data_IF_656085447031
#
_entry.id   IF_656085447031
#
_cell.length_a   1.000
_cell.length_b   1.000
_cell.length_c   1.000
_cell.angle_alpha   90.00
_cell.angle_beta   90.00
_cell.angle_gamma   90.00
#
_symmetry.space_group_name_H-M   'P 1'
#
loop_
_entity.id
_entity.type
_entity.pdbx_description
1 polymer ?
#
# COMPACT_ATOMS: atom_id res chain seq x y z
N UNK A 1 2.08 18.37 -17.47
CA UNK A 1 1.57 18.69 -16.48
C UNK A 1 2.61 18.04 -15.23
N UNK A 2 2.79 19.44 -15.24
CA UNK A 2 3.81 19.11 -13.30
C UNK A 2 3.30 18.93 -12.50
N UNK A 3 2.97 17.86 -11.68
CA UNK A 3 2.39 17.00 -10.50
C UNK A 3 3.23 17.13 -9.67
N UNK A 4 3.32 18.03 -9.06
CA UNK A 4 4.15 17.97 -7.08
C UNK A 4 3.43 16.90 -6.32
N UNK A 5 4.06 16.01 -5.68
CA UNK A 5 4.19 14.94 -4.91
C UNK A 5 4.58 15.80 -3.76
N UNK A 6 3.99 15.73 -2.58
CA UNK A 6 4.27 15.38 -0.90
C UNK A 6 4.02 14.30 -0.27
N UNK A 7 5.11 13.92 0.78
CA UNK A 7 5.32 12.85 1.27
C UNK A 7 5.84 12.41 2.82
N UNK A 8 5.76 12.07 3.80
CA UNK A 8 6.36 12.53 5.46
C UNK A 8 7.16 11.02 4.88
N UNK A 9 7.15 10.39 4.46
CA UNK A 9 8.21 8.69 3.90
C UNK A 9 8.98 8.72 2.71
N UNK A 10 10.11 8.37 2.74
CA UNK A 10 11.10 8.75 1.87
C UNK A 10 11.16 7.36 0.93
N UNK A 11 11.10 5.88 1.58
CA UNK A 11 10.73 4.71 1.15
C UNK A 11 9.68 4.00 0.55
N UNK A 12 8.82 3.53 -0.47
CA UNK A 12 10.26 3.28 -1.59
C UNK A 12 10.83 4.71 -2.29
N UNK A 13 11.63 4.45 -3.47
CA UNK A 13 12.28 5.34 -4.34
C UNK A 13 10.58 5.53 -5.48
N UNK A 14 10.23 6.52 -5.65
CA UNK A 14 9.05 6.59 -6.55
C UNK A 14 9.55 6.69 -7.77
N UNK A 15 10.81 7.26 -8.38
CA UNK A 15 11.74 7.22 -9.49
C UNK A 15 11.11 6.29 -10.41
N UNK A 16 12.02 5.18 -9.37
CA UNK A 16 11.73 3.51 -10.10
C UNK A 16 10.49 2.98 -10.58
N UNK A 17 9.75 3.70 -9.87
CA UNK A 17 8.20 3.11 -10.28
C UNK A 17 7.78 3.41 -11.76
N UNK A 18 8.43 4.32 -12.42
CA UNK A 18 8.23 5.03 -13.85
C UNK A 18 9.18 4.52 -15.04
N UNK A 19 8.58 4.68 -15.91
CA UNK A 19 9.42 4.19 -16.96
C UNK A 19 10.66 4.89 -16.67
N UNK A 20 11.82 3.92 -17.27
CA UNK A 20 13.24 5.01 -17.02
C UNK A 20 13.72 5.68 -16.05
N UNK A 21 12.99 4.90 -15.13
CA UNK A 21 13.52 5.92 -13.76
C UNK A 21 12.85 7.62 -13.57
N UNK A 22 12.46 7.92 -14.67
CA UNK A 22 11.93 9.31 -15.47
C UNK A 22 10.99 10.28 -14.41
N UNK A 23 10.27 9.40 -13.66
CA UNK A 23 9.72 10.21 -12.57
C UNK A 23 8.55 10.87 -13.52
N UNK A 24 8.38 10.21 -15.12
CA UNK A 24 7.19 10.46 -16.03
C UNK A 24 5.98 9.30 -16.17
N UNK A 25 4.97 10.07 -16.37
CA UNK A 25 3.87 9.14 -16.76
C UNK A 25 3.29 9.39 -17.83
N UNK A 26 3.17 8.85 -19.43
CA UNK A 26 2.81 9.75 -20.12
C UNK A 26 3.23 10.90 -20.48
N UNK A 27 2.52 11.95 -20.66
CA UNK A 27 2.51 13.59 -21.01
C UNK A 27 2.73 14.29 -19.03
N UNK A 28 2.43 13.14 -18.15
CA UNK A 28 2.81 14.03 -16.91
C UNK A 28 3.88 14.06 -16.67
N UNK A 29 4.81 14.53 -16.09
CA UNK A 29 5.98 14.95 -14.88
C UNK A 29 5.68 15.16 -13.23
N UNK A 30 6.06 13.71 -12.79
CA UNK A 30 5.86 13.99 -11.22
C UNK A 30 7.13 14.90 -10.43
N UNK A 31 7.28 15.09 -9.50
CA UNK A 31 8.30 16.04 -8.83
C UNK A 31 8.24 15.83 -7.52
N UNK A 32 9.30 15.14 -6.29
CA UNK A 32 9.26 15.75 -4.65
C UNK A 32 9.99 16.90 -4.71
N UNK A 33 10.86 17.65 -5.56
CA UNK A 33 11.16 18.76 -5.63
C UNK A 33 10.60 20.06 -4.67
N UNK A 34 11.42 20.62 -4.32
CA UNK A 34 10.67 21.98 -3.72
C UNK A 34 10.67 23.07 -4.63
N UNK A 35 9.30 23.53 -5.69
CA UNK A 35 8.80 24.06 -6.31
C UNK A 35 8.16 24.96 -6.14
N UNK A 36 8.42 26.27 -7.17
CA UNK A 36 7.04 27.48 -6.49
C UNK A 36 5.59 26.99 -7.26
N UNK A 37 5.46 26.13 -8.15
CA UNK A 37 4.37 26.28 -8.81
C UNK A 37 4.15 24.69 -9.55
N UNK A 38 2.95 24.40 -9.54
CA UNK A 38 2.68 22.99 -10.04
C UNK A 38 0.96 23.13 -10.68
N UNK A 39 1.06 22.14 -11.77
CA UNK A 39 -0.32 21.98 -12.31
C UNK A 39 -1.53 21.32 -10.87
N UNK A 40 -1.32 19.99 -10.46
CA UNK A 40 -1.64 19.12 -9.35
C UNK A 40 -0.86 19.15 -8.15
N UNK A 41 -0.84 19.55 -7.33
CA UNK A 41 -0.79 18.63 -5.84
C UNK A 41 -0.96 17.43 -5.81
N UNK A 42 -0.87 16.63 -5.22
CA UNK A 42 -0.82 15.39 -4.85
C UNK A 42 0.16 15.00 -3.39
N UNK A 43 -0.68 14.89 -2.12
CA UNK A 43 -0.61 14.38 -0.50
C UNK A 43 -0.71 13.28 -0.49
N UNK A 44 0.32 12.40 -0.26
CA UNK A 44 0.28 11.13 0.42
C UNK A 44 0.27 10.85 1.87
N UNK A 45 -0.76 10.68 2.57
CA UNK A 45 -0.92 11.05 3.81
C UNK A 45 -0.33 12.36 4.64
N UNK A 46 0.69 12.38 4.64
CA UNK A 46 0.50 14.14 5.17
C UNK A 46 2.11 14.81 4.84
N UNK A 47 2.43 15.67 4.87
CA UNK A 47 3.61 16.58 4.23
C UNK A 47 4.63 16.53 5.92
N UNK A 48 5.81 16.42 5.77
CA UNK A 48 6.96 16.43 6.83
C UNK A 48 6.77 17.69 7.72
N UNK A 49 6.35 18.95 6.96
CA UNK A 49 6.56 20.51 7.32
C UNK A 49 5.62 20.88 6.80
N UNK A 50 4.89 22.11 7.32
CA UNK A 50 4.02 23.35 6.19
C UNK A 50 5.02 23.51 5.84
N UNK A 51 4.28 23.83 4.20
CA UNK A 51 4.80 24.99 3.06
C UNK A 51 3.68 25.50 2.49
N UNK A 52 4.45 26.46 1.37
CA UNK A 52 3.33 26.78 0.26
C UNK A 52 3.88 26.33 -1.03
N UNK A 53 3.01 26.89 -2.08
CA UNK A 53 3.28 26.68 -3.31
C UNK A 53 2.30 27.04 -4.75
N UNK A 54 2.08 27.77 -5.12
CA UNK A 54 0.94 28.36 -6.22
C UNK A 54 0.67 27.36 -6.68
N UNK A 55 -0.96 26.69 -6.62
CA UNK A 55 -1.66 25.70 -7.36
C UNK A 55 -3.06 25.90 -7.18
N UNK A 56 -3.58 25.95 -8.44
CA UNK A 56 -4.89 25.93 -8.18
C UNK A 56 -6.01 24.84 -7.30
N UNK A 57 -6.53 25.16 -6.28
CA UNK A 57 -7.23 24.74 -4.88
C UNK A 57 -8.03 23.73 -5.30
N UNK A 58 -8.59 23.80 -6.71
CA UNK A 58 -9.28 22.67 -7.24
C UNK A 58 -8.62 21.50 -7.74
N UNK A 59 -6.88 22.00 -7.64
CA UNK A 59 -6.03 20.40 -8.19
C UNK A 59 -5.06 20.20 -6.83
N UNK A 60 -5.64 20.06 -5.65
CA UNK A 60 -5.38 19.53 -4.98
C UNK A 60 -5.84 18.27 -4.01
N UNK A 61 -5.47 17.11 -4.50
CA UNK A 61 -5.86 15.61 -4.16
C UNK A 61 -5.13 15.15 -2.98
N UNK A 62 -5.43 14.92 -1.92
CA UNK A 62 -5.12 13.46 -1.04
C UNK A 62 -5.40 11.86 -0.81
N UNK A 63 -3.83 11.30 -0.90
CA UNK A 63 -4.34 10.34 -1.06
C UNK A 63 -4.05 9.42 0.46
N UNK A 64 -4.88 9.15 0.95
CA UNK A 64 -5.08 8.15 2.19
C UNK A 64 -4.37 6.39 2.00
N UNK A 65 -3.19 6.11 2.87
CA UNK A 65 -2.62 5.24 2.53
C UNK A 65 -2.09 4.13 3.84
N UNK A 66 -2.43 4.82 4.95
CA UNK A 66 -1.93 4.20 5.95
C UNK A 66 -4.07 3.09 6.38
N UNK A 67 -3.53 2.39 6.99
CA UNK A 67 -5.26 1.72 6.97
C UNK A 67 -6.28 2.63 8.15
N UNK A 68 -7.43 2.80 7.42
CA UNK A 68 -8.27 4.13 7.80
C UNK A 68 -8.76 3.14 9.31
N UNK A 69 -7.83 3.40 10.03
CA UNK A 69 -8.42 2.95 11.93
C UNK A 69 -8.86 4.75 12.84
N UNK A 70 -9.41 4.38 13.63
CA UNK A 70 -10.01 5.26 14.31
C UNK A 70 -9.05 6.76 14.59
N UNK A 71 -7.70 6.07 14.25
CA UNK A 71 -6.60 7.09 14.88
C UNK A 71 -6.46 7.73 13.62
N UNK A 72 -6.09 7.05 12.49
CA UNK A 72 -6.21 7.63 10.82
C UNK A 72 -6.71 8.52 9.58
N UNK A 73 -8.52 8.61 10.75
CA UNK A 73 -9.60 9.26 10.12
C UNK A 73 -9.40 10.52 10.77
N UNK A 74 -8.98 11.15 11.85
CA UNK A 74 -8.80 12.21 12.03
C UNK A 74 -7.47 13.15 11.08
N UNK A 75 -6.40 12.57 10.60
CA UNK A 75 -5.42 13.05 9.67
C UNK A 75 -6.25 14.00 9.03
N UNK A 76 -6.91 13.80 7.73
CA UNK A 76 -8.00 13.87 6.35
C UNK A 76 -8.08 15.32 7.09
N UNK A 77 -8.69 15.98 8.42
CA UNK A 77 -9.29 17.25 8.65
C UNK A 77 -8.31 17.96 8.55
N UNK A 78 -7.23 17.98 8.52
CA UNK A 78 -5.56 18.73 9.01
C UNK A 78 -5.18 19.97 7.99
N UNK A 79 -5.76 19.63 6.55
CA UNK A 79 -5.79 20.34 5.43
C UNK A 79 -7.29 20.36 4.38
N UNK A 80 -7.85 21.55 5.13
CA UNK A 80 -8.78 21.94 5.15
C UNK A 80 -9.25 22.84 3.24
N UNK A 81 -8.14 22.93 2.74
CA UNK A 81 -7.88 23.15 1.30
C UNK A 81 -7.91 22.40 0.27
N UNK A 82 -7.92 20.95 0.91
CA UNK A 82 -7.87 19.19 -0.31
C UNK A 82 -9.37 19.54 -0.80
N UNK A 83 -8.87 19.52 -2.26
CA UNK A 83 -10.33 19.53 -3.05
C UNK A 83 -10.50 18.09 -3.24
N UNK A 84 -9.95 16.96 -3.52
CA UNK A 84 -10.40 15.64 -3.39
C UNK A 84 -9.54 14.69 -2.51
N UNK A 85 -10.18 14.14 -2.10
CA UNK A 85 -9.64 12.57 -0.92
C UNK A 85 -10.17 11.03 -1.03
N UNK A 86 -8.81 10.61 -1.84
CA UNK A 86 -9.22 9.22 -2.58
C UNK A 86 -8.63 8.45 -0.58
N UNK A 87 -9.36 8.10 -0.48
CA UNK A 87 -9.59 7.05 1.32
C UNK A 87 -10.20 5.58 1.22
N UNK A 88 -10.38 5.05 1.93
CA UNK A 88 -10.92 3.75 2.41
C UNK A 88 -12.05 4.10 3.25
N UNK A 89 -12.34 4.77 3.69
CA UNK A 89 -13.78 5.48 4.34
C UNK A 89 -14.24 6.54 3.89
N UNK A 90 -15.79 6.53 3.90
CA UNK A 90 -15.98 8.00 3.32
C UNK A 90 -16.68 8.75 4.91
N UNK A 91 -15.60 9.49 4.84
CA UNK A 91 -15.96 10.39 6.26
C UNK A 91 -15.98 12.11 5.46
N UNK A 92 -16.18 12.13 4.82
CA UNK A 92 -16.19 13.73 3.86
C UNK A 92 -16.65 14.12 2.94
N UNK A 93 -17.80 15.03 2.62
CA UNK A 93 -18.02 15.39 1.45
C UNK A 93 -17.25 15.53 0.38
N UNK A 94 -16.02 15.37 0.18
CA UNK A 94 -14.77 15.55 -1.03
C UNK A 94 -14.08 14.31 -1.50
N UNK A 95 -14.58 13.03 -0.27
CA UNK A 95 -14.07 11.68 -0.03
C UNK A 95 -14.54 10.72 -1.54
N UNK A 96 -13.55 9.84 -1.98
CA UNK A 96 -13.63 9.22 -2.94
C UNK A 96 -13.20 7.94 -2.57
N UNK A 97 -14.42 7.01 -2.36
CA UNK A 97 -13.80 5.26 -2.08
C UNK A 97 -13.09 4.75 -2.93
N UNK A 98 -11.33 4.18 -2.11
CA UNK A 98 -10.61 3.86 -3.44
C UNK A 98 -9.26 3.05 -2.16
N UNK A 99 -8.40 2.48 -3.34
CA UNK A 99 -7.44 1.61 -2.50
C UNK A 99 -6.43 2.99 -2.45
N UNK A 100 -5.63 2.76 -1.95
CA UNK A 100 -4.05 4.09 -1.16
C UNK A 100 -3.45 3.84 -2.60
N UNK A 101 -3.63 3.46 -3.81
CA UNK A 101 -2.34 3.38 -4.49
C UNK A 101 -0.88 3.18 -4.30
N UNK A 102 -0.89 2.44 -3.45
CA UNK A 102 0.34 2.38 -2.78
C UNK A 102 1.92 2.35 -3.72
N UNK A 103 2.85 2.77 -3.48
CA UNK A 103 3.83 2.64 -4.01
C UNK A 103 4.43 0.89 -3.59
N UNK A 104 4.94 -0.32 -4.55
CA UNK A 104 5.53 -1.47 -3.95
C UNK A 104 6.81 -1.14 -3.62
N UNK A 105 7.17 -2.23 -2.89
CA UNK A 105 8.35 -2.04 -1.73
C UNK A 105 9.09 -3.05 -2.39
N UNK A 106 9.27 -3.96 -3.32
CA UNK A 106 10.60 -4.75 -3.83
C UNK A 106 11.14 -4.08 -4.70
N UNK A 107 12.70 -4.17 -4.51
CA UNK A 107 13.83 -3.27 -4.98
C UNK A 107 13.68 -3.32 -6.60
N UNK A 108 12.92 -3.32 -7.53
CA UNK A 108 12.97 -3.71 -8.67
C UNK A 108 12.23 -2.43 -9.28
N UNK A 109 12.88 -1.82 -10.19
CA UNK A 109 12.38 -1.34 -10.74
C UNK A 109 10.95 -1.41 -12.24
N UNK A 110 10.29 0.03 -12.58
CA UNK A 110 9.41 -0.62 -13.48
C UNK A 110 9.67 -1.28 -14.67
N UNK A 111 10.95 -0.77 -15.70
CA UNK A 111 11.76 -1.55 -16.33
C UNK A 111 11.83 -2.94 -16.68
N UNK A 112 12.84 -3.33 -15.57
CA UNK A 112 13.11 -4.86 -14.89
C UNK A 112 11.68 -5.51 -14.64
N UNK A 113 10.58 -4.92 -13.64
CA UNK A 113 9.27 -5.40 -13.29
C UNK A 113 8.25 -5.99 -15.18
N UNK A 114 8.41 -4.74 -15.63
CA UNK A 114 7.78 -4.63 -16.71
C UNK A 114 8.08 -6.25 -18.10
N UNK A 115 9.26 -6.04 -18.51
CA UNK A 115 10.30 -6.98 -19.40
C UNK A 115 10.14 -8.42 -18.54
N UNK A 116 9.81 -8.69 -17.22
CA UNK A 116 9.99 -9.97 -16.33
C UNK A 116 9.37 -11.16 -17.07
N UNK A 117 9.55 -12.23 -17.11
CA UNK A 117 9.18 -13.40 -17.50
C UNK A 117 9.19 -14.00 -16.55
N UNK A 118 7.70 -15.09 -16.14
CA UNK A 118 7.86 -15.73 -15.14
C UNK A 118 8.59 -17.02 -15.67
N UNK A 119 8.86 -17.71 -16.56
CA UNK A 119 9.78 -18.73 -17.33
C UNK A 119 11.49 -18.66 -16.73
N UNK A 120 11.38 -17.38 -16.49
CA UNK A 120 12.87 -16.63 -15.79
C UNK A 120 13.21 -16.56 -14.64
N UNK A 121 12.24 -17.45 -13.81
CA UNK A 121 12.33 -17.53 -12.05
C UNK A 121 12.14 -19.11 -11.67
N UNK A 122 12.91 -19.33 -10.96
CA UNK A 122 13.19 -20.89 -10.06
C UNK A 122 12.28 -20.57 -9.09
N UNK A 123 10.85 -20.94 -8.90
CA UNK A 123 9.92 -21.06 -8.18
C UNK A 123 10.05 -22.56 -7.28
N UNK A 124 10.35 -22.21 -6.16
CA UNK A 124 9.92 -23.63 -5.49
C UNK A 124 8.32 -23.51 -4.69
N UNK A 125 8.25 -25.13 -4.49
CA UNK A 125 7.08 -25.32 -3.57
C UNK A 125 7.23 -25.01 -2.15
N UNK A 126 7.10 -23.60 -1.58
CA UNK A 126 6.97 -23.42 -0.29
C UNK A 126 6.06 -22.43 -0.01
N UNK A 127 5.75 -21.64 0.83
CA UNK A 127 5.03 -20.33 1.51
C UNK A 127 6.56 -19.21 1.99
N UNK A 128 6.41 -18.24 1.62
CA UNK A 128 7.08 -17.37 2.48
C UNK A 128 6.53 -16.14 2.60
N UNK A 129 6.90 -15.56 4.19
CA UNK A 129 6.08 -14.36 4.88
C UNK A 129 7.06 -13.82 5.57
N UNK A 130 7.33 -12.09 4.86
CA UNK A 130 8.09 -11.03 4.42
C UNK A 130 7.01 -9.79 5.90
N UNK A 131 7.47 -10.18 7.03
CA UNK A 131 6.41 -9.47 7.74
C UNK A 131 7.05 -8.88 9.27
N UNK A 132 6.65 -8.35 10.32
CA UNK A 132 7.53 -7.70 11.39
C UNK A 132 6.71 -8.14 12.58
N UNK A 133 7.65 -8.12 13.91
CA UNK A 133 6.94 -8.62 15.30
C UNK A 133 6.12 -6.75 15.39
N UNK A 134 6.26 -6.66 15.02
CA UNK A 134 5.15 -5.31 15.47
C UNK A 134 4.12 -5.75 15.74
N UNK A 135 3.76 -5.38 17.37
CA UNK A 135 2.33 -5.49 17.90
C UNK A 135 1.40 -4.10 18.86
N UNK A 136 1.39 -2.90 17.69
CA UNK A 136 1.07 -2.31 18.18
C UNK A 136 -0.26 -1.70 17.87
N UNK A 137 -0.83 -2.49 17.45
CA UNK A 137 -2.55 -2.25 16.77
C UNK A 137 -2.95 -3.64 16.84
N UNK A 138 -4.13 -3.51 17.19
CA UNK A 138 -5.04 -4.69 16.82
C UNK A 138 -4.94 -5.30 15.86
N UNK A 139 -4.41 -5.11 14.85
CA UNK A 139 -4.36 -5.48 13.05
C UNK A 139 -2.75 -6.49 13.34
N UNK A 140 -2.15 -5.45 14.10
CA UNK A 140 -0.77 -5.93 13.83
C UNK A 140 -0.47 -7.50 15.28
N UNK A 141 -1.79 -7.42 16.20
CA UNK A 141 -1.94 -8.15 17.30
C UNK A 141 -2.39 -9.67 16.71
N UNK A 142 -3.27 -9.37 15.76
CA UNK A 142 -4.36 -10.49 14.82
C UNK A 142 -3.03 -10.74 14.32
N UNK A 143 -2.44 -9.85 13.28
CA UNK A 143 -1.24 -10.87 12.76
C UNK A 143 -0.11 -11.49 13.08
N UNK A 144 0.04 -11.12 14.61
CA UNK A 144 1.40 -11.74 15.40
C UNK A 144 0.17 -13.25 15.90
N UNK A 145 -0.83 -13.27 15.89
CA UNK A 145 -1.53 -14.48 16.76
C UNK A 145 -1.56 -15.57 15.51
N UNK A 146 -1.70 -14.87 14.27
CA UNK A 146 -1.93 -15.98 13.51
C UNK A 146 -0.14 -16.50 12.49
N UNK A 147 0.71 -15.86 12.89
CA UNK A 147 1.98 -15.86 13.02
C UNK A 147 2.66 -16.71 13.94
N UNK A 148 2.09 -16.76 15.06
CA UNK A 148 2.42 -17.78 15.96
C UNK A 148 1.98 -19.12 16.05
N UNK A 149 0.63 -19.24 15.49
CA UNK A 149 0.61 -20.57 15.12
C UNK A 149 0.83 -21.47 13.89
N UNK A 150 1.58 -20.61 12.80
CA UNK A 150 1.68 -21.41 11.62
C UNK A 150 3.63 -20.88 11.53
N UNK A 151 4.27 -20.92 12.60
CA UNK A 151 6.14 -20.31 12.58
C UNK A 151 6.33 -21.56 12.07
N UNK A 152 5.88 -22.65 12.86
CA UNK A 152 6.82 -23.99 13.33
C UNK A 152 6.25 -24.88 11.93
N UNK A 153 5.81 -24.63 10.74
CA UNK A 153 5.30 -25.51 9.90
C UNK A 153 6.50 -25.61 9.24
N UNK A 154 7.05 -26.76 8.19
CA UNK A 154 8.04 -26.42 7.81
C UNK A 154 8.27 -26.39 6.53
N UNK A 155 7.20 -25.94 6.13
CA UNK A 155 7.30 -25.33 4.43
C UNK A 155 6.69 -24.10 4.44
N UNK A 156 6.56 -23.32 5.99
CA UNK A 156 6.39 -21.92 5.87
C UNK A 156 7.80 -21.10 6.09
N UNK A 157 8.14 -20.56 5.74
CA UNK A 157 9.69 -19.31 5.94
C UNK A 157 9.23 -18.54 6.21
N UNK A 158 9.55 -17.61 7.01
CA UNK A 158 9.16 -16.62 8.11
C UNK A 158 10.82 -15.47 7.94
N UNK A 159 10.09 -14.22 7.32
CA UNK A 159 11.12 -13.12 7.00
C UNK A 159 10.71 -11.61 7.58
N UNK A 160 11.71 -10.82 8.06
CA UNK A 160 11.44 -9.78 7.97
C UNK A 160 12.15 -9.08 9.56
N UNK A 161 11.48 -7.72 9.45
CA UNK A 161 12.14 -6.85 10.65
C UNK A 161 11.72 -7.33 12.25
N UNK A 162 12.77 -8.12 13.21
CA UNK A 162 12.65 -8.62 14.37
C UNK A 162 12.22 -9.89 14.04
N UNK A 163 11.99 -10.87 13.14
CA UNK A 163 12.40 -12.34 12.90
C UNK A 163 13.57 -13.04 12.07
N UNK A 164 13.60 -12.71 10.74
CA UNK A 164 14.60 -13.08 10.17
C UNK A 164 15.15 -11.49 9.04
N UNK A 165 16.13 -10.71 9.24
CA UNK A 165 15.73 -9.43 8.37
C UNK A 165 16.55 -10.36 7.07
N UNK A 166 15.84 -9.35 6.13
CA UNK A 166 16.30 -9.31 4.43
C UNK A 166 16.12 -7.50 4.31
N UNK A 167 17.01 -7.84 3.08
CA UNK A 167 17.37 -6.58 2.65
C UNK A 167 16.32 -6.05 1.93
N UNK A 168 15.85 -7.07 0.51
CA UNK A 168 15.04 -6.61 -0.14
C UNK A 168 13.85 -8.08 -0.35
N UNK A 169 12.49 -7.63 -0.19
CA UNK A 169 11.40 -8.97 0.35
C UNK A 169 11.39 -9.67 -1.60
N UNK A 170 12.20 -9.14 -2.42
CA UNK A 170 12.02 -9.87 -3.90
C UNK A 170 13.36 -10.90 -3.67
N UNK A 171 14.29 -10.74 -2.95
CA UNK A 171 15.43 -11.63 -2.31
C UNK A 171 14.90 -13.69 -2.44
N UNK A 172 13.17 -13.24 -1.33
CA UNK A 172 12.62 -14.57 -1.30
C UNK A 172 11.25 -13.87 -2.15
N UNK A 173 10.44 -13.34 -1.87
CA UNK A 173 9.84 -13.83 -3.33
C UNK A 173 9.59 -14.17 -4.49
N UNK A 174 10.77 -14.02 -5.26
CA UNK A 174 11.03 -14.31 -6.44
C UNK A 174 11.45 -15.57 -6.53
N UNK A 175 11.71 -16.63 -5.51
CA UNK A 175 12.07 -17.91 -5.28
C UNK A 175 10.62 -18.72 -4.97
N UNK A 176 9.38 -18.16 -4.53
CA UNK A 176 8.57 -18.77 -3.99
C UNK A 176 7.67 -19.07 -4.92
N UNK A 177 6.94 -20.09 -4.89
CA UNK A 177 5.25 -20.16 -5.29
C UNK A 177 4.16 -19.43 -4.51
N UNK A 178 4.38 -19.30 -3.47
CA UNK A 178 3.24 -19.00 -2.68
C UNK A 178 3.89 -18.16 -1.48
N UNK A 179 2.94 -16.52 -1.18
CA UNK A 179 3.44 -16.24 0.01
C UNK A 179 2.43 -15.72 0.62
N UNK A 180 2.33 -15.35 2.45
CA UNK A 180 1.34 -14.88 3.12
C UNK A 180 1.53 -13.39 3.12
N UNK A 181 0.18 -12.61 2.50
CA UNK A 181 -0.22 -11.35 2.32
C UNK A 181 -0.99 -10.96 2.95
N UNK A 182 -0.78 -10.76 4.64
CA UNK A 182 -1.19 -10.57 5.25
C UNK A 182 -1.49 -9.07 5.71
N UNK A 183 -3.40 -8.63 5.35
CA UNK A 183 -3.28 -6.80 6.15
C UNK A 183 -3.73 -6.61 7.31
N UNK A 184 -3.30 -5.46 8.02
CA UNK A 184 -3.35 -5.53 9.04
C UNK A 184 -4.76 -4.70 9.51
N UNK A 185 -5.65 -4.54 8.92
CA UNK A 185 -7.11 -3.50 8.87
C UNK A 185 -8.01 -4.64 7.23
N UNK A 186 -8.52 -4.57 7.27
CA UNK A 186 -10.00 -5.72 6.74
C UNK A 186 -11.36 -4.77 6.30
N UNK A 187 -11.41 -4.17 4.91
CA UNK A 187 -12.56 -3.50 4.35
C UNK A 187 -12.59 -3.56 3.08
N UNK A 188 -13.66 -3.10 3.02
CA UNK A 188 -13.67 -3.24 1.16
C UNK A 188 -12.83 -2.31 0.07
N UNK A 189 -11.95 -1.90 0.52
CA UNK A 189 -11.42 -0.66 -0.31
C UNK A 189 -9.22 -0.51 0.11
N UNK A 190 -9.20 -1.43 1.32
CA UNK A 190 -7.70 -1.49 2.02
C UNK A 190 -7.16 -2.70 1.44
N UNK A 191 -5.96 -2.83 0.71
CA UNK A 191 -5.20 -3.46 0.53
C UNK A 191 -4.30 -2.61 0.20
N UNK A 192 -2.81 -3.18 -0.17
CA UNK A 192 -0.97 -2.84 -0.01
C UNK A 192 -0.34 -3.57 -1.09
N UNK A 193 1.07 -2.39 -0.51
CA UNK A 193 1.94 -3.03 -1.04
C UNK A 193 2.34 -4.99 -0.94
N UNK A 194 1.61 -5.39 0.31
CA UNK A 194 2.07 -7.33 0.64
C UNK A 194 1.49 -7.78 -0.63
N UNK A 195 0.11 -7.59 -1.28
CA UNK A 195 -0.54 -8.08 -2.43
C UNK A 195 0.21 -8.25 -3.80
N UNK A 196 0.55 -6.83 -3.82
CA UNK A 196 1.33 -6.55 -5.08
C UNK A 196 2.86 -7.17 -5.24
N UNK A 197 3.22 -6.66 -4.28
CA UNK A 197 4.89 -7.38 -4.43
C UNK A 197 5.05 -9.14 -4.33
N UNK A 198 3.80 -9.50 -3.94
CA UNK A 198 3.51 -11.09 -4.52
C UNK A 198 3.38 -10.92 -5.80
N UNK A 199 2.40 -10.24 -6.68
CA UNK A 199 2.54 -10.29 -7.81
C UNK A 199 3.32 -9.94 -9.23
N UNK A 200 4.00 -8.92 -8.73
CA UNK A 200 4.78 -8.33 -9.16
C UNK A 200 6.07 -9.39 -9.43
N UNK A 201 6.44 -10.32 -7.92
CA UNK A 201 7.64 -11.25 -8.17
C UNK A 201 6.94 -12.55 -8.57
N UNK A 202 5.43 -12.48 -9.66
CA UNK A 202 5.41 -14.14 -9.96
C UNK A 202 4.68 -14.84 -8.60
N UNK A 203 4.68 -14.23 -7.48
CA UNK A 203 3.99 -15.58 -6.45
C UNK A 203 2.60 -14.56 -5.88
N UNK A 204 2.03 -16.65 -6.20
CA UNK A 204 0.73 -16.25 -5.77
C UNK A 204 0.39 -16.30 -4.19
N UNK A 205 -0.36 -14.91 -4.20
CA UNK A 205 -0.72 -14.52 -2.33
C UNK A 205 -1.28 -15.51 -1.98
N UNK A 206 -1.09 -15.79 -0.53
CA UNK A 206 -2.00 -16.39 0.12
C UNK A 206 -2.91 -15.39 1.20
N UNK A 207 -3.93 -14.62 1.04
CA UNK A 207 -4.92 -13.63 0.92
C UNK A 207 -5.64 -13.08 2.00
N UNK A 208 -5.37 -12.48 2.97
CA UNK A 208 -6.02 -11.88 3.79
C UNK A 208 -6.34 -10.36 4.28
N UNK A 209 -7.53 -9.48 3.74
CA UNK A 209 -7.36 -8.03 3.96
C UNK A 209 -8.88 -7.59 3.49
N UNK A 210 -8.72 -6.77 1.93
CA UNK A 210 -9.93 -6.53 1.55
C UNK A 210 -10.37 -7.46 1.05
N UNK A 211 -11.79 -7.24 1.64
CA UNK A 211 -12.79 -8.13 1.42
C UNK A 211 -13.41 -7.80 -0.71
N UNK A 212 -13.58 -6.92 -0.84
CA UNK A 212 -13.60 -6.78 -2.50
C UNK A 212 -12.40 -7.17 -3.36
N UNK A 213 -11.65 -8.00 -3.06
CA UNK A 213 -10.03 -7.78 -3.38
C UNK A 213 -10.27 -8.16 -4.79
N UNK A 214 -11.52 -9.47 -5.07
CA UNK A 214 -12.17 -9.81 -6.45
C UNK A 214 -12.65 -8.77 -7.41
N UNK A 215 -12.59 -7.31 -7.39
CA UNK A 215 -12.83 -6.44 -7.70
C UNK A 215 -11.81 -5.93 -8.52
N UNK A 216 -10.92 -6.07 -7.89
CA UNK A 216 -9.76 -5.21 -8.38
C UNK A 216 -8.81 -6.31 -8.85
N UNK A 217 -8.74 -7.63 -8.90
CA UNK A 217 -7.93 -8.67 -9.06
C UNK A 217 -8.44 -10.08 -9.70
N UNK A 218 -8.15 -10.74 -10.66
CA UNK A 218 -8.93 -12.21 -11.26
C UNK A 218 -8.84 -13.06 -10.11
N UNK A 219 -9.90 -13.56 -9.48
CA UNK A 219 -10.20 -14.67 -8.41
C UNK A 219 -9.21 -15.82 -7.96
N UNK A 220 -8.73 -16.59 -9.58
CA UNK A 220 -7.66 -17.70 -9.52
C UNK A 220 -6.45 -16.76 -9.29
N UNK A 221 -6.32 -15.88 -9.03
CA UNK A 221 -4.50 -15.10 -9.30
C UNK A 221 -4.17 -15.12 -7.34
N UNK A 222 -5.11 -15.46 -6.81
CA UNK A 222 -4.90 -15.26 -5.24
C UNK A 222 -5.58 -15.99 -4.19
N UNK A 223 -5.12 -16.95 -2.67
CA UNK A 223 -5.68 -17.75 -2.27
C UNK A 223 -6.47 -17.20 -1.04
N UNK A 224 -7.52 -16.83 -0.78
CA UNK A 224 -7.83 -16.18 0.33
C UNK A 224 -8.15 -17.27 1.26
N UNK A 225 -7.60 -16.69 2.74
CA UNK A 225 -7.51 -17.47 4.13
C UNK A 225 -8.36 -17.07 4.83
N UNK A 226 -8.97 -17.51 6.09
CA UNK A 226 -9.40 -17.39 7.01
C UNK A 226 -8.61 -17.38 7.88
N UNK A 227 -7.59 -16.50 8.95
CA UNK A 227 -7.05 -16.76 9.60
C UNK A 227 -7.86 -17.14 11.40
N UNK A 228 -9.07 -17.60 11.50
CA UNK A 228 -9.50 -17.93 12.10
C UNK A 228 -9.90 -19.72 11.84
N UNK A 229 -9.79 -20.03 10.91
CA UNK A 229 -9.84 -21.86 10.78
C UNK A 229 -9.05 -22.91 11.45
N UNK A 230 -9.89 -23.32 11.45
CA UNK A 230 -9.02 -24.56 12.74
C UNK A 230 -8.19 -25.31 12.18
N UNK A 231 -8.52 -25.57 10.92
CA UNK A 231 -7.88 -26.57 9.72
C UNK A 231 -6.80 -26.11 8.73
N UNK A 232 -6.29 -24.53 9.34
CA UNK A 232 -5.44 -23.67 8.18
C UNK A 232 -4.18 -24.63 7.92
N UNK A 233 -3.54 -25.21 9.36
CA UNK A 233 -2.39 -26.16 9.04
C UNK A 233 -2.44 -27.02 7.83
N UNK A 234 -3.24 -27.62 7.59
CA UNK A 234 -3.78 -28.94 6.50
C UNK A 234 -4.15 -27.89 5.21
N UNK A 235 -4.66 -26.76 5.52
CA UNK A 235 -5.17 -25.84 3.71
C UNK A 235 -3.72 -25.59 3.58
N UNK A 236 -2.89 -25.25 4.34
CA UNK A 236 -1.83 -24.35 4.08
C UNK A 236 -0.75 -25.44 3.13
N UNK A 237 -0.68 -26.72 3.75
CA UNK A 237 0.01 -27.77 3.38
C UNK A 237 -0.81 -28.55 2.22
N UNK A 238 -1.65 -28.34 1.98
CA UNK A 238 -2.70 -28.79 0.74
C UNK A 238 -2.31 -27.79 -0.25
N UNK A 239 -2.61 -26.26 -0.05
CA UNK A 239 -1.58 -25.43 -1.30
C UNK A 239 -0.04 -26.02 -1.73
N UNK A 240 0.54 -25.84 -0.89
CA UNK A 240 1.94 -26.29 -0.83
C UNK A 240 2.45 -27.42 -1.91
N UNK A 241 1.40 -28.24 -1.68
CA UNK A 241 1.08 -29.37 -2.31
C UNK A 241 -0.01 -29.77 -3.75
N UNK A 242 0.16 -28.59 -3.97
CA UNK A 242 -1.11 -28.34 -5.22
C UNK A 242 -0.42 -27.70 -6.26
N UNK A 243 -1.19 -28.10 -7.47
CA UNK A 243 -0.75 -27.32 -8.53
C UNK A 243 -0.94 -26.08 -8.90
N UNK A 244 -1.68 -25.33 -7.88
CA UNK A 244 -2.62 -23.77 -7.96
C UNK A 244 -1.76 -23.05 -8.82
N UNK A 245 -0.58 -22.90 -8.38
CA UNK A 245 0.15 -22.07 -9.01
C UNK A 245 0.30 -21.85 -10.37
N UNK A 246 0.95 -23.34 -10.43
CA UNK A 246 0.91 -23.17 -12.33
C UNK A 246 -0.02 -23.67 -13.16
N UNK A 247 -1.49 -23.94 -12.51
CA UNK A 247 -2.71 -23.87 -13.20
C UNK A 247 -3.06 -22.24 -13.31
N UNK A 248 -2.58 -21.15 -12.80
CA UNK A 248 -3.26 -19.96 -12.67
C UNK A 248 -2.33 -18.79 -12.87
N UNK A 249 -0.86 -19.27 -13.71
CA UNK A 249 -0.03 -18.28 -14.13
C UNK A 249 -0.48 -16.90 -15.00
N UNK A 250 -1.26 -17.08 -15.90
CA UNK A 250 -2.25 -16.56 -16.67
C UNK A 250 -2.81 -15.41 -15.39
N UNK A 251 -3.74 -15.90 -14.71
CA UNK A 251 -4.31 -14.94 -13.61
C UNK A 251 -3.15 -14.21 -12.64
N UNK A 252 -2.15 -14.84 -12.53
CA UNK A 252 -1.35 -13.99 -11.58
C UNK A 252 -0.71 -12.57 -12.45
N UNK A 253 -0.31 -13.32 -13.70
CA UNK A 253 0.57 -12.08 -14.74
C UNK A 253 -0.69 -10.68 -15.08
N UNK A 254 -1.99 -11.35 -15.34
CA UNK A 254 -3.29 -10.40 -15.14
C UNK A 254 -3.45 -9.28 -14.25
N UNK A 255 -2.83 -9.79 -13.18
CA UNK A 255 -3.19 -8.82 -11.53
C UNK A 255 -2.02 -8.54 -11.76
N UNK A 256 -0.46 -8.59 -12.52
CA UNK A 256 0.23 -7.89 -12.11
C UNK A 256 0.14 -6.81 -12.96
N UNK A 257 -0.14 -7.28 -14.32
CA UNK A 257 0.02 -6.32 -15.35
C UNK A 257 -1.08 -5.32 -14.93
N UNK A 258 -2.28 -5.49 -14.07
CA UNK A 258 -3.41 -4.45 -13.76
C UNK A 258 -2.28 -3.34 -12.21
N UNK A 259 -1.32 -4.12 -11.81
CA UNK A 259 -0.65 -2.95 -11.06
C UNK A 259 0.02 -2.15 -11.52
N UNK A 260 0.85 -2.80 -12.43
CA UNK A 260 1.91 -2.37 -13.45
C UNK A 260 1.20 -0.67 -13.93
N UNK A 261 -0.10 -1.21 -14.56
CA UNK A 261 -0.25 0.17 -15.94
C UNK A 261 -1.93 0.80 -14.94
N UNK A 262 -2.30 0.26 -13.82
CA UNK A 262 -3.23 0.77 -13.22
C UNK A 262 -3.21 1.08 -11.74
N UNK A 263 -3.03 0.48 -11.16
CA UNK A 263 -3.27 0.29 -9.37
C UNK A 263 -2.23 1.24 -9.37
N UNK A 264 -1.08 0.90 -9.18
CA UNK A 264 0.17 1.52 -8.83
C UNK A 264 0.19 3.13 -9.15
N UNK A 265 0.68 4.04 -8.05
CA UNK A 265 1.12 5.54 -7.87
C UNK A 265 0.33 6.23 -9.36
N UNK A 266 1.22 5.43 -9.97
CA UNK A 266 1.67 6.99 -11.35
C UNK A 266 0.17 6.43 -12.51
N UNK A 267 0.43 5.57 -12.91
CA UNK A 267 -1.34 5.33 -13.48
C UNK A 267 -2.46 5.67 -13.14
N UNK A 268 -2.67 5.29 -11.69
CA UNK A 268 -3.31 5.70 -10.92
C UNK A 268 -3.90 7.22 -10.80
N UNK A 269 -2.99 7.97 -10.77
CA UNK A 269 -2.91 9.24 -10.64
C UNK A 269 -3.24 10.02 -12.05
N UNK A 270 -2.41 9.41 -13.10
CA UNK A 270 -3.22 9.46 -14.59
C UNK A 270 -4.40 9.68 -15.13
N UNK A 271 -4.76 8.52 -14.86
CA UNK A 271 -6.04 8.39 -14.89
C UNK A 271 -7.48 9.19 -13.98
N UNK A 272 -6.65 9.26 -12.69
CA UNK A 272 -7.83 10.25 -11.64
C UNK A 272 -7.75 11.56 -12.20
N UNK A 273 -6.64 11.96 -12.56
CA UNK A 273 -6.49 13.61 -13.57
C UNK A 273 -7.09 13.89 -14.77
N UNK A 274 -6.98 12.68 -15.52
CA UNK A 274 -7.97 13.26 -16.79
C UNK A 274 -9.26 12.93 -16.81
N UNK A 275 -9.61 12.02 -15.79
CA UNK A 275 -11.43 11.86 -15.58
C UNK A 275 -11.43 13.25 -14.74
N UNK A 276 -10.88 13.75 -13.71
CA UNK A 276 -10.80 15.13 -13.46
C UNK A 276 -11.10 15.96 -14.59
N UNK A 277 -10.03 16.02 -15.48
CA UNK A 277 -10.04 17.19 -17.03
C UNK A 277 -11.26 17.02 -17.62
N UNK A 278 -11.71 16.18 -17.65
CA UNK A 278 -12.96 15.82 -18.88
C UNK A 278 -14.08 16.07 -18.01
N UNK A 279 -14.28 15.65 -16.72
CA UNK A 279 -15.58 16.24 -15.98
C UNK A 279 -15.54 17.48 -15.92
N UNK A 280 -14.42 18.52 -15.55
CA UNK A 280 -14.45 19.30 -15.01
C UNK A 280 -13.73 20.91 -16.01
N UNK A 281 -13.43 20.33 -17.19
CA UNK A 281 -12.93 21.25 -18.19
C UNK A 281 -11.14 21.30 -18.05
N UNK A 282 -10.08 22.15 -18.61
CA UNK A 282 -8.89 21.92 -18.29
C UNK A 282 -8.63 23.35 -17.10
N UNK A 283 -9.05 22.49 -15.97
CA UNK A 283 -8.45 23.16 -14.42
C UNK A 283 -7.24 23.74 -14.43
N UNK A 284 -5.77 22.86 -14.93
CA UNK A 284 -4.27 23.46 -14.79
C UNK A 284 -4.17 24.48 -15.70
N UNK A 285 -5.02 24.99 -16.57
CA UNK A 285 -5.02 26.45 -16.83
C UNK A 285 -5.54 27.50 -16.14
N UNK A 286 -6.68 27.14 -15.56
CA UNK A 286 -7.11 28.34 -14.36
C UNK A 286 -6.12 29.02 -13.36
N UNK A 287 -6.53 30.04 -12.49
CA UNK A 287 -5.47 31.03 -11.98
C UNK A 287 -4.97 29.87 -10.75
N UNK A 288 -3.38 30.00 -10.35
CA UNK A 288 -2.99 29.64 -9.15
C UNK A 288 -3.10 30.60 -8.51
N UNK A 289 -3.30 30.08 -7.28
CA UNK A 289 -3.40 30.83 -5.73
C UNK A 289 -1.80 30.35 -4.87
N UNK A 290 -1.36 31.10 -4.16
CA UNK A 290 -0.34 30.61 -3.19
C UNK A 290 -1.30 29.57 -2.14
N UNK A 291 -1.33 28.88 -2.06
CA UNK A 291 -1.88 27.72 -0.81
C UNK A 291 -0.96 27.35 0.37
N UNK A 292 -1.42 27.82 1.29
CA UNK A 292 -0.15 26.92 2.55
C UNK A 292 -0.85 25.75 2.81
N UNK A 293 -0.18 24.52 2.85
CA UNK A 293 -0.39 23.45 3.69
C UNK A 293 0.60 22.95 4.63
N UNK A 294 -0.52 22.04 5.46
CA UNK A 294 0.11 21.90 6.73
C UNK A 294 0.46 20.67 7.23
N UNK A 295 2.40 20.42 7.98
CA UNK A 295 2.42 19.41 8.35
C UNK A 295 2.23 18.68 8.96
N UNK A 296 3.32 17.03 9.57
CA UNK A 296 2.96 16.66 10.32
C UNK A 296 2.29 16.95 11.93
N UNK A 297 2.83 18.14 12.38
CA UNK A 297 2.27 18.59 13.41
C UNK A 297 0.89 18.48 13.54
N UNK A 298 -0.07 19.44 12.70
CA UNK A 298 -1.49 19.80 12.03
C UNK A 298 -2.10 18.39 12.03
N UNK A 299 -1.64 17.60 11.28
CA UNK A 299 -2.29 15.97 11.39
C UNK A 299 -2.14 15.07 12.99
N UNK A 300 -1.26 15.64 13.87
CA UNK A 300 -1.80 15.08 15.03
C UNK A 300 -2.15 15.62 16.13
N UNK A 301 -2.10 17.11 15.80
CA UNK A 301 -3.03 17.62 16.95
C UNK A 301 -4.25 17.75 17.01
N UNK A 302 -5.15 17.39 15.93
CA UNK A 302 -6.01 17.20 15.65
C UNK A 302 -6.75 15.60 15.98
N UNK A 303 -6.02 14.83 16.99
CA UNK A 303 -6.60 13.99 17.94
C UNK A 303 -7.35 14.28 18.74
N UNK A 304 -8.82 13.72 18.98
CA UNK A 304 -9.70 13.63 19.96
C UNK A 304 -8.79 13.01 21.66
N UNK A 305 -9.05 13.48 22.41
CA UNK A 305 -8.33 12.87 23.69
C UNK A 305 -8.22 11.97 24.27
N UNK A 306 -9.74 11.44 24.12
CA UNK A 306 -9.82 10.06 23.67
C UNK A 306 -8.92 8.51 23.08
N UNK A 307 -8.96 9.36 22.12
CA UNK A 307 -8.23 8.29 21.12
C UNK A 307 -6.34 8.98 21.14
N UNK A 308 -6.33 9.69 21.81
CA UNK A 308 -4.99 9.86 22.28
C UNK A 308 -4.70 8.75 23.64
N UNK A 309 -5.13 8.64 24.11
CA UNK A 309 -5.16 8.00 25.61
C UNK A 309 -5.26 6.38 25.11
N UNK A 310 -5.94 6.00 24.32
CA UNK A 310 -6.47 5.08 24.10
C UNK A 310 -5.29 4.43 23.01
N UNK A 311 -4.52 4.79 22.24
CA UNK A 311 -3.02 4.95 21.76
C UNK A 311 -1.95 4.81 22.53
N UNK A 312 -2.23 5.59 24.04
CA UNK A 312 -0.96 5.42 24.90
C UNK A 312 -1.05 4.09 25.48
N UNK A 313 -2.68 3.84 25.82
CA UNK A 313 -2.84 2.35 26.21
C UNK A 313 -1.98 1.28 25.79
N UNK A 314 -2.71 1.39 24.02
CA UNK A 314 -1.82 0.10 23.77
C UNK A 314 -0.62 0.60 23.29
N UNK A 315 0.33 1.45 23.35
CA UNK A 315 1.58 1.52 23.55
C UNK A 315 2.32 0.64 24.56
N UNK A 316 1.18 1.35 25.81
CA UNK A 316 2.00 0.29 27.30
C UNK A 316 1.76 -0.75 27.39
N UNK A 317 0.16 -1.75 26.94
CA UNK A 317 0.19 -2.40 26.61
C UNK A 317 1.34 -3.72 25.90
N UNK A 318 1.80 -3.02 24.85
CA UNK A 318 2.54 -3.53 23.72
C UNK A 318 4.03 -3.69 24.81
N UNK A 319 3.98 -2.98 24.93
CA UNK A 319 5.56 -2.77 26.36
C UNK A 319 5.65 -4.02 27.09
N UNK A 320 4.42 -3.87 28.10
CA UNK A 320 4.35 -4.81 29.07
C UNK A 320 4.28 -6.42 28.33
N UNK A 321 3.98 -6.78 27.16
CA UNK A 321 3.60 -8.20 26.85
C UNK A 321 4.81 -8.35 26.21
N UNK A 322 6.23 -7.57 25.91
CA UNK A 322 7.29 -7.82 25.82
C UNK A 322 8.35 -8.31 26.80
N UNK A 323 7.87 -7.27 28.04
CA UNK A 323 8.49 -7.51 28.83
C UNK A 323 8.11 -8.78 30.23
N UNK A 324 6.85 -9.50 29.46
CA UNK A 324 6.26 -10.90 30.31
C UNK A 324 6.71 -11.67 29.50
N UNK A 325 7.48 -11.67 28.25
CA UNK A 325 7.89 -12.59 27.09
C UNK A 325 9.37 -13.16 27.02
N UNK A 326 10.51 -12.60 28.38
CA UNK A 326 11.27 -13.10 28.60
C UNK A 326 11.43 -13.49 29.83
#
# INVERSE_FOLDING_TARGET
MIIKIERYFTYPDLKRQTPNSSFQWKEFTFTEENIDSCDYLVILEYPKADFSIAVNPKNIIHICQEPPNEISKYRQYANKKVSLIYNQLNIQKNNILSHGALPWHVDKDYDFLSSLKVDSLQKENKIVWVTSNQSSSKGHQLRMNFLNQIKELPFVELYGRGIRPIDDKWEVLQNSKYAIAYENFQDDYYWTEKIMDCFLSYTMPIYFGCNAISDYFPKNSYIQIDPHDKHRDLFLKEIVASKKWEENIEAIETARNLILQEYQLFPFLYNQIKTLESVRGNYAKEAKEVVTIKGKNAYFDNYPRQITLEKNLLKVNAKMQKLFKK
#
